data_IF_199307109583
#
_entry.id   IF_199307109583
#
_cell.length_a   1.000
_cell.length_b   1.000
_cell.length_c   1.000
_cell.angle_alpha   90.00
_cell.angle_beta   90.00
_cell.angle_gamma   90.00
#
_symmetry.space_group_name_H-M   'P 1'
#
loop_
_entity.id
_entity.type
_entity.pdbx_description
1 polymer ?
#
# COMPACT_ATOMS: atom_id res chain seq x y z
N UNK A 1 31.01 -45.73 25.75
CA UNK A 1 30.29 -45.43 24.53
C UNK A 1 28.68 -45.00 24.08
N UNK A 2 27.50 -45.37 25.07
CA UNK A 2 26.17 -44.90 25.18
C UNK A 2 26.25 -43.29 25.07
N UNK A 3 27.55 -42.90 25.88
CA UNK A 3 26.89 -40.97 26.00
C UNK A 3 27.32 -40.75 24.99
N UNK A 4 28.69 -41.14 24.33
CA UNK A 4 29.01 -40.35 22.89
C UNK A 4 27.98 -40.55 22.17
N UNK A 5 27.42 -41.49 21.84
CA UNK A 5 26.56 -41.69 20.90
C UNK A 5 25.37 -40.78 20.53
N UNK A 6 24.71 -40.82 21.67
CA UNK A 6 23.33 -39.84 22.20
C UNK A 6 24.08 -38.15 22.03
N UNK A 7 25.09 -37.75 22.65
CA UNK A 7 25.91 -36.52 21.69
C UNK A 7 25.87 -36.12 20.65
N UNK A 8 26.26 -37.10 19.75
CA UNK A 8 26.82 -36.84 17.96
C UNK A 8 24.90 -37.00 17.13
N UNK A 9 24.13 -37.89 18.13
CA UNK A 9 23.07 -37.82 17.56
C UNK A 9 21.81 -36.68 17.57
N UNK A 10 22.15 -35.97 19.40
CA UNK A 10 21.62 -34.53 19.47
C UNK A 10 22.15 -33.43 18.39
N UNK A 11 23.36 -33.16 18.12
CA UNK A 11 24.48 -32.36 17.36
C UNK A 11 23.94 -32.58 15.75
N UNK A 12 24.12 -33.60 15.40
CA UNK A 12 23.73 -34.19 13.51
C UNK A 12 22.50 -33.53 13.98
N UNK A 13 21.09 -33.63 14.50
CA UNK A 13 19.88 -33.02 14.65
C UNK A 13 19.63 -31.63 14.83
N UNK A 14 19.78 -31.04 15.67
CA UNK A 14 20.59 -29.32 15.41
C UNK A 14 20.70 -28.92 14.06
N UNK A 15 22.04 -29.30 13.89
CA UNK A 15 22.83 -28.84 12.50
C UNK A 15 21.68 -29.07 10.91
N UNK A 16 21.01 -30.27 11.37
CA UNK A 16 19.86 -29.78 10.26
C UNK A 16 18.60 -28.95 10.56
N UNK A 17 18.37 -28.81 11.85
CA UNK A 17 17.16 -28.07 12.21
C UNK A 17 17.44 -26.86 11.48
N UNK A 18 19.10 -26.30 12.01
CA UNK A 18 19.66 -25.06 11.39
C UNK A 18 19.44 -24.91 9.97
N UNK A 19 20.07 -25.79 9.88
CA UNK A 19 20.11 -25.85 8.28
C UNK A 19 18.70 -25.99 7.44
N UNK A 20 17.70 -26.50 7.87
CA UNK A 20 16.17 -26.26 7.56
C UNK A 20 15.54 -25.19 7.36
N UNK A 21 15.71 -24.43 8.89
CA UNK A 21 15.73 -22.70 9.41
C UNK A 21 16.10 -21.52 7.73
N UNK A 22 17.16 -22.10 7.75
CA UNK A 22 18.11 -21.04 6.91
C UNK A 22 17.23 -21.41 5.71
N UNK A 23 17.39 -22.64 5.15
CA UNK A 23 16.71 -22.51 3.67
C UNK A 23 15.40 -22.26 3.30
N UNK A 24 14.43 -22.63 4.61
CA UNK A 24 12.94 -22.27 5.07
C UNK A 24 13.05 -20.02 4.62
N UNK A 25 13.86 -19.64 5.36
CA UNK A 25 14.04 -18.68 5.98
C UNK A 25 14.79 -17.83 3.68
N UNK A 26 15.25 -18.64 3.18
CA UNK A 26 16.05 -18.16 2.42
C UNK A 26 15.08 -18.43 1.26
N UNK A 27 14.17 -19.14 1.22
CA UNK A 27 12.73 -19.49 0.15
C UNK A 27 11.70 -18.32 0.43
N UNK A 28 11.50 -17.61 1.36
CA UNK A 28 10.60 -16.80 1.72
C UNK A 28 11.19 -15.51 1.68
N UNK A 29 12.25 -14.97 1.61
CA UNK A 29 12.78 -14.03 0.95
C UNK A 29 12.89 -14.08 -0.66
N UNK A 30 13.31 -15.03 -1.20
CA UNK A 30 13.85 -15.08 -2.54
C UNK A 30 11.94 -14.82 -3.07
N UNK A 31 11.25 -15.72 -2.72
CA UNK A 31 9.46 -15.62 -2.88
C UNK A 31 8.87 -13.86 -2.60
N UNK A 32 9.23 -13.79 -1.17
CA UNK A 32 8.93 -12.00 -1.04
C UNK A 32 9.86 -10.89 -2.10
N UNK A 33 10.92 -11.17 -2.78
CA UNK A 33 11.53 -10.17 -3.59
C UNK A 33 10.82 -10.67 -4.75
N UNK A 34 10.35 -11.61 -5.51
CA UNK A 34 9.77 -12.17 -6.45
C UNK A 34 8.55 -11.24 -6.62
N UNK A 35 7.64 -11.35 -5.41
CA UNK A 35 6.02 -10.90 -5.33
C UNK A 35 6.62 -9.34 -5.27
N UNK A 36 7.39 -8.98 -4.37
CA UNK A 36 7.51 -7.27 -4.11
C UNK A 36 7.84 -6.48 -5.88
N UNK A 37 8.82 -7.12 -6.41
CA UNK A 37 9.06 -6.52 -8.22
C UNK A 37 7.90 -6.57 -8.85
N UNK A 38 7.15 -8.05 -8.84
CA UNK A 38 5.57 -7.81 -9.56
C UNK A 38 4.70 -6.66 -9.29
N UNK A 39 4.76 -6.98 -7.83
CA UNK A 39 3.50 -5.99 -7.27
C UNK A 39 4.07 -4.04 -7.57
N UNK A 40 5.03 -4.18 -7.50
CA UNK A 40 5.95 -2.71 -8.09
C UNK A 40 5.71 -2.37 -9.40
N UNK A 41 5.83 -3.31 -10.12
CA UNK A 41 5.63 -3.16 -11.45
C UNK A 41 4.06 -2.78 -11.96
N UNK A 42 3.78 -3.56 -10.91
CA UNK A 42 2.32 -3.07 -11.53
C UNK A 42 1.71 -1.22 -10.76
N UNK A 43 1.99 -1.06 -10.09
CA UNK A 43 2.28 0.12 -9.26
C UNK A 43 2.57 1.26 -10.11
N UNK A 44 4.05 0.79 -10.63
CA UNK A 44 4.63 1.58 -11.76
C UNK A 44 3.70 1.98 -13.26
N UNK A 45 2.54 0.94 -13.21
CA UNK A 45 1.95 1.65 -14.23
C UNK A 45 0.37 2.60 -14.18
N UNK A 46 0.34 2.78 -12.91
CA UNK A 46 -0.42 3.66 -12.20
C UNK A 46 -0.28 4.87 -12.48
N UNK A 47 1.14 5.40 -12.48
CA UNK A 47 1.99 6.91 -12.38
C UNK A 47 2.40 6.88 -13.83
N UNK A 48 1.58 7.96 -14.71
CA UNK A 48 1.89 8.43 -15.76
C UNK A 48 2.81 9.16 -15.81
N UNK A 49 3.46 9.20 -17.20
CA UNK A 49 4.76 9.38 -18.12
C UNK A 49 4.70 11.03 -17.11
N UNK A 50 3.53 11.68 -17.26
CA UNK A 50 3.22 13.16 -16.51
C UNK A 50 3.11 13.40 -14.89
N UNK A 51 3.51 12.40 -13.97
CA UNK A 51 3.56 12.09 -12.79
C UNK A 51 2.07 12.28 -12.43
N UNK A 52 0.73 12.13 -13.22
CA UNK A 52 -0.39 11.79 -12.74
C UNK A 52 -0.59 10.63 -12.08
N UNK A 53 -1.54 10.71 -11.38
CA UNK A 53 -1.57 9.03 -10.86
C UNK A 53 -2.62 8.57 -11.26
N UNK A 54 -2.99 7.40 -11.92
CA UNK A 54 -4.59 7.05 -11.84
C UNK A 54 -5.06 6.99 -10.24
N UNK A 55 -5.90 7.42 -9.76
CA UNK A 55 -6.43 7.37 -8.65
C UNK A 55 -7.09 6.51 -8.02
N UNK A 56 -7.63 5.69 -9.15
CA UNK A 56 -9.11 4.84 -8.64
C UNK A 56 -7.99 3.72 -8.70
N UNK A 57 -7.54 3.34 -9.55
CA UNK A 57 -6.29 2.09 -9.87
C UNK A 57 -5.50 2.27 -8.29
N UNK A 58 -5.04 3.13 -8.45
CA UNK A 58 -4.08 3.02 -7.00
C UNK A 58 -4.83 2.64 -5.67
N UNK A 59 -6.08 3.78 -5.40
CA UNK A 59 -6.65 3.10 -4.43
C UNK A 59 -6.97 1.87 -3.93
N UNK A 60 -7.40 0.97 -4.97
CA UNK A 60 -7.83 -0.37 -4.92
C UNK A 60 -6.75 -1.08 -5.16
N UNK A 61 -4.94 -0.45 -5.09
CA UNK A 61 -3.84 -1.39 -5.16
C UNK A 61 -3.96 -2.36 -3.44
N UNK A 62 -3.28 -3.38 -3.70
CA UNK A 62 -2.83 -4.19 -2.62
C UNK A 62 -1.46 -3.30 -2.28
N UNK A 63 -1.38 -3.08 -0.50
CA UNK A 63 -0.10 -3.06 0.44
C UNK A 63 1.08 -3.62 0.11
N UNK A 64 2.26 -3.45 -0.22
CA UNK A 64 2.98 -4.22 -0.28
C UNK A 64 4.04 -5.15 0.47
N UNK A 65 3.55 -4.23 1.66
CA UNK A 65 4.35 -5.30 2.68
C UNK A 65 2.95 -5.86 3.85
N UNK A 66 2.88 -7.07 4.01
CA UNK A 66 2.30 -7.79 5.21
C UNK A 66 3.42 -7.75 6.55
N UNK A 67 4.14 -8.88 6.19
CA UNK A 67 6.11 -8.92 7.05
C UNK A 67 7.17 -8.91 6.31
N UNK A 68 8.43 -8.28 6.72
CA UNK A 68 9.48 -8.07 5.97
C UNK A 68 10.20 -9.11 6.40
N UNK A 69 10.35 -10.23 5.26
CA UNK A 69 11.00 -11.60 5.70
C UNK A 69 12.84 -10.93 5.52
N UNK A 70 13.07 -10.45 4.57
CA UNK A 70 14.26 -9.90 5.09
C UNK A 70 14.97 -9.12 6.75
N UNK A 71 14.05 -8.20 6.81
CA UNK A 71 14.40 -7.98 7.76
C UNK A 71 14.87 -8.54 8.96
N UNK A 72 13.41 -9.56 9.05
CA UNK A 72 13.59 -10.52 9.93
C UNK A 72 14.58 -12.15 10.15
N UNK A 73 14.83 -12.02 9.21
CA UNK A 73 15.59 -13.15 8.57
C UNK A 73 17.25 -13.26 8.49
N UNK A 74 17.59 -11.66 8.03
CA UNK A 74 19.03 -11.31 7.26
C UNK A 74 20.37 -11.91 8.32
N UNK A 75 20.07 -12.07 9.88
CA UNK A 75 20.95 -12.50 10.73
C UNK A 75 21.46 -13.89 10.42
N UNK A 76 20.26 -14.73 9.64
CA UNK A 76 20.92 -16.50 9.55
C UNK A 76 21.50 -16.17 8.11
N UNK A 77 22.08 -14.95 7.23
CA UNK A 77 22.43 -14.87 6.18
C UNK A 77 24.61 -14.34 6.60
N UNK A 78 24.44 -13.53 7.50
CA UNK A 78 25.45 -12.61 7.54
C UNK A 78 26.37 -13.72 7.21
N UNK A 79 26.61 -14.69 7.53
CA UNK A 79 28.14 -15.38 7.64
C UNK A 79 28.18 -16.36 6.16
N UNK A 80 27.33 -16.18 5.64
CA UNK A 80 27.13 -16.80 4.03
C UNK A 80 27.18 -15.90 2.48
N UNK A 81 26.27 -14.36 3.06
CA UNK A 81 26.73 -13.33 2.35
C UNK A 81 27.58 -12.23 2.43
N UNK A 82 28.44 -11.77 0.87
CA UNK A 82 29.14 -10.73 1.28
C UNK A 82 28.50 -9.49 1.38
N UNK A 83 29.46 -8.31 2.16
CA UNK A 83 28.97 -7.39 2.36
C UNK A 83 28.19 -6.55 1.14
N UNK A 84 28.38 -6.84 -0.17
CA UNK A 84 27.99 -5.93 -1.08
C UNK A 84 26.83 -6.90 -1.28
N UNK A 85 26.49 -8.04 -1.34
CA UNK A 85 25.09 -8.90 -1.83
C UNK A 85 23.83 -8.53 -0.53
N UNK A 86 24.54 -8.21 0.80
CA UNK A 86 23.86 -7.90 1.80
C UNK A 86 23.25 -6.39 1.37
N UNK A 87 24.30 -5.77 1.06
CA UNK A 87 23.67 -3.77 0.75
C UNK A 87 22.65 -3.18 -0.51
N UNK A 88 23.05 -4.55 -1.43
CA UNK A 88 22.14 -4.48 -2.47
C UNK A 88 20.79 -5.16 -2.47
N UNK A 89 20.40 -6.25 -1.31
CA UNK A 89 19.23 -6.91 -0.50
C UNK A 89 18.63 -5.19 0.26
N UNK A 90 19.37 -4.98 1.40
CA UNK A 90 18.92 -3.83 1.99
C UNK A 90 18.49 -2.22 1.56
N UNK A 91 19.25 -2.14 -0.09
CA UNK A 91 18.91 -0.96 -1.03
C UNK A 91 17.40 -1.58 -1.51
N UNK A 92 17.40 -2.24 -1.90
CA UNK A 92 15.87 -2.94 -2.60
C UNK A 92 14.69 -3.23 -1.65
N UNK A 93 15.00 -3.51 -0.60
CA UNK A 93 13.86 -3.99 0.92
C UNK A 93 13.46 -2.07 1.52
N UNK A 94 15.07 -1.25 1.20
CA UNK A 94 14.47 -0.02 1.99
C UNK A 94 13.81 0.91 0.66
N UNK A 95 13.63 0.74 -0.74
CA UNK A 95 12.99 1.35 -1.28
C UNK A 95 11.46 0.89 -1.55
N UNK A 96 11.40 -0.85 -1.78
CA UNK A 96 9.91 -1.00 -1.38
C UNK A 96 9.15 -0.28 -0.15
N UNK A 97 9.76 -0.72 0.90
CA UNK A 97 9.67 0.40 2.38
C UNK A 97 9.10 2.08 1.66
N UNK A 98 10.05 2.79 1.07
CA UNK A 98 9.73 3.78 0.74
C UNK A 98 8.32 4.17 0.07
N UNK A 99 8.57 2.72 -1.22
CA UNK A 99 7.03 2.96 -2.26
C UNK A 99 5.61 2.35 -1.10
N UNK A 100 5.48 1.54 -0.29
CA UNK A 100 4.79 1.03 0.35
C UNK A 100 4.30 2.42 1.20
N UNK A 101 5.22 3.15 2.31
CA UNK A 101 5.07 3.83 2.87
C UNK A 101 4.34 5.52 1.96
N UNK A 102 5.05 5.83 0.57
CA UNK A 102 4.23 6.70 -0.16
C UNK A 102 2.47 6.34 -0.58
N UNK A 103 2.35 4.81 -0.67
CA UNK A 103 1.46 4.35 -0.85
C UNK A 103 0.30 4.33 0.36
N UNK A 104 0.47 4.10 1.64
CA UNK A 104 -0.17 4.42 2.72
C UNK A 104 -0.50 5.99 2.81
N UNK A 105 0.30 6.66 2.68
CA UNK A 105 0.03 7.87 3.06
C UNK A 105 -0.94 8.93 1.70
N UNK A 106 -1.11 8.03 0.35
CA UNK A 106 -1.94 8.69 -0.64
C UNK A 106 -3.30 7.91 -0.56
N UNK A 107 -3.56 6.50 -0.53
CA UNK A 107 -4.22 5.80 -0.12
C UNK A 107 -5.15 6.64 1.19
N UNK A 108 -4.69 7.00 2.21
CA UNK A 108 -5.01 7.60 3.41
C UNK A 108 -5.52 9.25 3.31
N UNK A 109 -4.91 9.45 2.60
CA UNK A 109 -5.33 10.97 1.64
C UNK A 109 -6.81 11.38 0.91
N UNK A 110 -7.01 9.98 0.15
CA UNK A 110 -7.78 9.70 -0.69
C UNK A 110 -8.98 9.55 0.26
N UNK A 111 -9.11 8.42 1.02
CA UNK A 111 -10.07 7.86 2.09
C UNK A 111 -10.39 9.01 2.85
N UNK A 112 -9.58 10.13 3.52
CA UNK A 112 -9.90 11.43 4.25
C UNK A 112 -10.84 12.51 2.88
N UNK A 113 -10.50 12.62 1.89
CA UNK A 113 -11.17 13.75 1.20
C UNK A 113 -12.19 12.86 0.93
N UNK A 114 -12.57 11.61 0.46
CA UNK A 114 -13.75 10.74 0.42
C UNK A 114 -14.35 11.30 1.69
N UNK A 115 -14.31 10.85 2.35
CA UNK A 115 -14.78 11.36 3.99
C UNK A 115 -15.54 12.77 3.93
N UNK A 116 -14.78 13.59 3.75
CA UNK A 116 -14.76 15.28 3.73
C UNK A 116 -15.92 15.09 2.29
N UNK A 117 -15.82 14.93 1.05
CA UNK A 117 -16.60 14.76 0.11
C UNK A 117 -18.60 14.45 1.09
N UNK A 118 -18.69 13.34 1.60
CA UNK A 118 -19.69 12.04 1.99
C UNK A 118 -19.86 13.70 3.15
N UNK A 119 -19.56 14.15 4.64
CA UNK A 119 -19.94 14.85 4.89
C UNK A 119 -20.56 16.62 4.34
N UNK A 120 -19.14 16.88 3.17
CA UNK A 120 -20.17 17.76 2.84
C UNK A 120 -21.49 17.83 2.49
N UNK A 121 -21.89 16.26 1.70
CA UNK A 121 -23.18 16.22 1.19
C UNK A 121 -24.36 16.10 2.24
N UNK A 122 -23.96 15.69 3.49
CA UNK A 122 -24.79 15.50 4.55
C UNK A 122 -24.78 16.51 5.27
N UNK A 123 -24.09 17.41 5.24
CA UNK A 123 -24.07 18.56 5.75
C UNK A 123 -25.37 19.89 4.63
N UNK A 124 -25.25 19.70 3.25
CA UNK A 124 -25.93 20.57 2.15
C UNK A 124 -27.34 19.67 2.73
N UNK A 125 -27.68 18.36 2.58
CA UNK A 125 -29.17 17.60 2.64
C UNK A 125 -29.39 17.96 3.80
N UNK A 126 -28.99 18.15 5.05
CA UNK A 126 -29.84 18.61 6.37
C UNK A 126 -30.03 20.10 6.18
N UNK A 127 -28.85 21.10 5.85
CA UNK A 127 -29.25 22.43 5.36
C UNK A 127 -30.53 22.58 4.88
N UNK A 128 -30.97 22.16 3.75
CA UNK A 128 -31.85 21.70 2.91
C UNK A 128 -33.20 21.26 4.13
N UNK A 129 -33.30 20.39 4.50
CA UNK A 129 -34.13 19.87 5.24
C UNK A 129 -34.86 21.02 5.82
N UNK A 130 -33.58 21.43 6.91
CA UNK A 130 -33.90 22.05 8.33
C UNK A 130 -34.29 24.35 7.42
N UNK A 131 -33.90 24.30 6.43
CA UNK A 131 -34.11 25.46 5.42
C UNK A 131 -35.80 25.49 5.22
N UNK A 132 -36.71 24.04 4.66
CA UNK A 132 -37.84 24.17 4.56
C UNK A 132 -38.48 23.68 5.56
N UNK A 133 -37.71 23.07 6.49
CA UNK A 133 -38.72 23.02 7.46
C UNK A 133 -39.07 24.42 8.84
N UNK A 134 -38.15 25.32 8.77
CA UNK A 134 -37.99 26.96 9.07
C UNK A 134 -39.03 27.90 8.40
N UNK A 135 -38.80 27.77 6.65
CA UNK A 135 -40.26 28.23 6.24
C UNK A 135 -41.43 27.36 6.03
N UNK A 136 -41.71 26.78 6.86
CA UNK A 136 -43.40 26.19 6.52
C UNK A 136 -43.59 27.25 7.56
N UNK A 137 -45.25 27.22 7.84
CA UNK A 137 -45.92 27.67 8.53
C UNK A 137 -45.87 26.48 9.95
N UNK A 138 -46.23 26.87 11.12
CA UNK A 138 -45.98 25.49 12.36
C UNK A 138 -46.98 24.18 12.28
N UNK A 139 -48.28 24.87 11.53
CA UNK A 139 -49.36 23.96 11.26
C UNK A 139 -49.05 22.78 10.08
N UNK A 140 -48.37 23.23 9.11
CA UNK A 140 -48.07 22.27 7.62
C UNK A 140 -46.57 21.56 8.39
N UNK A 141 -45.87 21.71 9.14
CA UNK A 141 -44.97 20.68 9.92
C UNK A 141 -44.87 19.64 9.76
N UNK A 142 -46.03 18.77 9.80
CA UNK A 142 -45.95 17.87 9.64
C UNK A 142 -46.65 16.66 8.42
N UNK A 143 -46.46 17.81 7.35
CA UNK A 143 -46.80 17.23 6.20
C UNK A 143 -45.31 17.46 5.13
N UNK A 144 -44.32 17.28 5.75
CA UNK A 144 -42.98 17.51 4.98
C UNK A 144 -43.21 16.38 3.63
N UNK A 145 -43.73 15.91 3.71
CA UNK A 145 -44.01 14.76 2.06
C UNK A 145 -44.51 15.62 0.98
N UNK A 146 -45.78 16.44 1.28
CA UNK A 146 -46.33 17.25 -0.42
C UNK A 146 -45.18 18.33 -0.47
N UNK A 147 -43.85 18.99 0.09
CA UNK A 147 -42.76 19.57 -0.51
C UNK A 147 -42.01 18.85 -0.94
N UNK A 148 -41.10 17.33 -1.20
CA UNK A 148 -40.69 16.48 -1.70
C UNK A 148 -39.94 16.99 -3.01
N UNK A 149 -40.78 17.52 -3.72
CA UNK A 149 -40.25 18.25 -5.21
C UNK A 149 -39.65 19.25 -5.06
N UNK A 150 -39.62 20.20 -4.40
CA UNK A 150 -39.30 20.88 -4.05
C UNK A 150 -37.65 20.78 -3.31
N UNK A 151 -37.66 19.98 -2.33
CA UNK A 151 -36.76 19.30 -1.56
C UNK A 151 -35.62 18.78 -2.72
N UNK A 152 -36.03 18.12 -3.32
CA UNK A 152 -35.07 17.47 -4.56
C UNK A 152 -35.07 18.44 -5.37
N UNK A 153 -35.25 19.62 -6.18
CA UNK A 153 -34.75 20.41 -6.68
C UNK A 153 -33.85 21.17 -6.24
N UNK A 154 -34.02 21.19 -4.68
CA UNK A 154 -32.94 22.04 -4.23
C UNK A 154 -31.95 21.22 -3.77
N UNK A 155 -32.20 20.05 -3.36
CA UNK A 155 -30.93 19.00 -3.32
C UNK A 155 -30.06 18.58 -4.52
N UNK A 156 -30.98 18.68 -5.57
CA UNK A 156 -29.95 18.37 -7.15
C UNK A 156 -28.89 19.80 -7.56
N UNK A 157 -30.15 20.89 -7.61
CA UNK A 157 -28.87 21.91 -7.78
C UNK A 157 -27.66 22.32 -6.78
N UNK A 158 -27.74 21.69 -5.31
CA UNK A 158 -26.58 21.99 -4.55
C UNK A 158 -25.83 21.04 -4.87
N UNK A 159 -26.21 19.88 -5.15
CA UNK A 159 -25.73 18.58 -5.61
C UNK A 159 -24.65 18.53 -6.40
N UNK A 160 -25.28 19.58 -7.96
CA UNK A 160 -24.81 19.45 -9.22
C UNK A 160 -23.84 20.87 -8.86
N UNK A 161 -23.85 21.59 -7.69
CA UNK A 161 -22.69 22.88 -7.35
C UNK A 161 -21.68 22.47 -6.74
N UNK A 162 -21.87 21.20 -5.58
CA UNK A 162 -20.59 20.55 -4.56
C UNK A 162 -19.93 19.20 -6.10
N UNK A 163 -20.45 18.74 -6.83
CA UNK A 163 -20.14 17.75 -7.64
C UNK A 163 -19.33 18.81 -8.90
N UNK A 164 -20.00 20.21 -9.28
CA UNK A 164 -18.75 20.93 -9.92
C UNK A 164 -17.63 21.35 -9.26
N UNK A 165 -17.78 21.55 -8.03
CA UNK A 165 -16.70 22.16 -7.30
C UNK A 165 -15.53 21.08 -6.87
N UNK A 166 -16.31 19.58 -6.81
CA UNK A 166 -15.41 18.73 -7.24
C UNK A 166 -14.79 17.98 -8.18
N UNK A 167 -15.78 17.94 -9.65
CA UNK A 167 -15.42 17.81 -10.62
C UNK A 167 -14.25 18.35 -11.74
N UNK A 168 -14.28 20.02 -10.99
CA UNK A 168 -12.85 20.99 -11.41
C UNK A 168 -11.92 20.47 -10.94
N UNK A 169 -11.67 19.38 -10.22
CA UNK A 169 -10.20 18.60 -9.99
C UNK A 169 -9.68 19.34 -8.48
N UNK A 170 -10.35 20.14 -8.03
CA UNK A 170 -9.89 20.54 -6.78
C UNK A 170 -9.84 19.99 -5.50
N UNK A 171 -10.83 18.74 -5.54
CA UNK A 171 -10.78 18.38 -4.54
C UNK A 171 -10.61 16.56 -4.92
N UNK A 172 -10.93 16.40 -5.96
CA UNK A 172 -10.38 14.65 -6.65
C UNK A 172 -8.97 14.46 -6.23
N UNK A 173 -8.10 15.40 -6.73
CA UNK A 173 -6.33 14.99 -6.85
C UNK A 173 -5.79 15.58 -5.78
N UNK A 174 -6.34 15.55 -4.71
CA UNK A 174 -5.22 16.44 -4.09
C UNK A 174 -4.36 14.78 -3.60
N UNK A 175 -3.43 14.84 -4.29
CA UNK A 175 -2.38 13.89 -3.87
C UNK A 175 -1.19 15.01 -3.97
N UNK A 176 -0.37 14.84 -2.64
CA UNK A 176 0.63 16.01 -3.08
C UNK A 176 1.56 15.48 -3.89
N UNK A 177 1.74 16.47 -4.92
CA UNK A 177 2.67 16.76 -5.66
C UNK A 177 4.34 15.78 -5.17
N UNK A 178 4.79 16.18 -4.25
CA UNK A 178 5.68 15.58 -3.32
C UNK A 178 5.34 13.94 -3.47
N UNK A 179 4.43 13.60 -3.07
CA UNK A 179 4.25 12.08 -2.72
C UNK A 179 4.26 11.31 -3.70
N UNK A 180 3.58 12.07 -5.02
CA UNK A 180 3.93 11.09 -6.58
C UNK A 180 5.62 11.32 -6.87
N UNK A 181 5.82 12.76 -6.68
CA UNK A 181 7.13 12.70 -6.81
C UNK A 181 8.23 12.04 -5.91
N UNK A 182 8.12 11.69 -5.15
CA UNK A 182 8.79 10.85 -3.87
C UNK A 182 8.48 9.89 -4.42
N UNK A 183 7.54 8.63 -4.66
CA UNK A 183 6.59 7.70 -5.19
C UNK A 183 7.36 7.57 -6.81
N UNK A 184 7.35 8.22 -7.96
CA UNK A 184 8.25 8.11 -8.90
C UNK A 184 9.66 8.05 -9.41
N UNK A 185 10.17 8.67 -7.96
CA UNK A 185 11.82 8.48 -7.45
C UNK A 185 12.22 7.37 -7.13
N UNK A 186 11.21 6.56 -6.19
CA UNK A 186 10.97 5.52 -5.64
C UNK A 186 11.24 3.87 -6.64
N UNK A 187 9.74 4.21 -7.61
CA UNK A 187 9.82 3.42 -8.25
C UNK A 187 10.86 3.33 -9.57
N UNK A 188 11.48 4.45 -9.98
CA UNK A 188 12.78 4.51 -10.92
C UNK A 188 13.73 3.99 -9.90
N UNK A 189 14.14 4.03 -9.16
CA UNK A 189 15.33 3.80 -8.39
C UNK A 189 15.32 1.90 -8.04
N UNK A 190 14.43 1.87 -7.83
CA UNK A 190 14.24 0.59 -7.73
C UNK A 190 14.10 -0.61 -8.88
N UNK A 191 13.65 -0.30 -10.39
CA UNK A 191 13.53 -0.50 -11.59
C UNK A 191 15.06 -0.45 -12.29
N UNK A 192 15.68 0.20 -12.05
CA UNK A 192 17.45 0.19 -11.92
C UNK A 192 17.98 -0.93 -10.97
N UNK A 193 17.63 -1.27 -10.06
CA UNK A 193 17.87 -2.04 -9.42
C UNK A 193 17.75 -3.80 -9.65
N UNK A 194 18.54 -4.54 -10.37
CA UNK A 194 18.38 -5.82 -11.13
C UNK A 194 18.46 -6.76 -9.68
N UNK A 195 17.76 -6.61 -8.97
CA UNK A 195 18.05 -7.47 -7.92
C UNK A 195 18.15 -8.88 -7.84
N UNK A 196 17.39 -9.18 -8.60
CA UNK A 196 17.17 -10.46 -9.45
C UNK A 196 18.52 -11.06 -9.93
N UNK A 197 19.66 -10.24 -10.56
CA UNK A 197 20.64 -10.54 -11.31
C UNK A 197 21.56 -10.43 -10.21
N UNK A 198 21.53 -9.68 -8.92
CA UNK A 198 22.91 -9.35 -7.84
C UNK A 198 22.87 -11.05 -7.22
N UNK A 199 24.55 -11.06 -7.05
CA UNK A 199 25.00 -12.20 -6.48
C UNK A 199 24.14 -12.71 -5.35
N UNK A 200 24.07 -11.52 -4.29
CA UNK A 200 22.83 -11.88 -3.03
C UNK A 200 21.49 -12.52 -2.98
N UNK A 201 20.89 -12.57 -4.12
CA UNK A 201 19.70 -12.89 -4.76
C UNK A 201 20.16 -14.55 -5.73
N UNK A 202 21.37 -14.41 -5.95
CA UNK A 202 21.45 -15.69 -6.95
C UNK A 202 21.98 -16.44 -5.64
N UNK A 203 22.60 -16.24 -4.32
CA UNK A 203 23.15 -17.37 -3.34
C UNK A 203 21.79 -17.31 -2.68
N UNK A 204 21.12 -16.53 -2.48
CA UNK A 204 19.62 -17.19 -1.50
C UNK A 204 19.05 -18.22 -2.31
N UNK A 205 18.87 -17.94 -3.52
CA UNK A 205 18.12 -18.76 -4.50
C UNK A 205 18.92 -19.97 -4.38
N UNK A 206 20.02 -20.48 -3.98
CA UNK A 206 20.82 -21.45 -4.31
C UNK A 206 20.61 -22.36 -2.88
N UNK A 207 20.74 -21.99 -1.81
CA UNK A 207 20.29 -21.90 -0.73
C UNK A 207 18.42 -22.92 -0.71
N UNK A 208 17.82 -21.38 -0.50
CA UNK A 208 16.56 -22.09 -0.97
C UNK A 208 16.11 -23.60 -1.63
N UNK A 209 16.95 -23.77 -3.11
CA UNK A 209 16.85 -24.87 -3.88
C UNK A 209 17.40 -26.01 -3.36
N UNK A 210 18.64 -25.74 -2.47
CA UNK A 210 18.76 -27.08 -1.84
C UNK A 210 18.41 -27.90 -1.08
N UNK A 211 18.02 -29.01 -1.95
CA UNK A 211 17.27 -30.88 -1.16
C UNK A 211 17.87 -31.06 -0.02
#
# INVERSE_FOLDING_TARGET
AIVAAAGTSALIVYLLQKRSVRRNAAFLIVEQIDNLKHDIANISTYVSKNKALDGVAFYESIPLFGKDQWQNNKHLFISSLDRESIRSIDKFYSLAHIINKQQDLITNLQNNHFFLVQKSFADVESSIVLGLALSMPADSRAGLGSHAPLAQQLFSERKAMVESIIGNGQLTSYTPVQAVETLDKALREISLLEVQGCLGYRKLNKIAKRK
#
